data_IF_898034106618
#
_entry.id   IF_898034106618
#
_cell.length_a   1.000
_cell.length_b   1.000
_cell.length_c   1.000
_cell.angle_alpha   90.00
_cell.angle_beta   90.00
_cell.angle_gamma   90.00
#
_symmetry.space_group_name_H-M   'P 1'
#
loop_
_entity.id
_entity.type
_entity.pdbx_description
1 polymer ?
#
# COMPACT_ATOMS: atom_id res chain seq x y z
N UNK A 1 31.10 -0.63 3.06
CA UNK A 1 30.26 -0.54 3.82
C UNK A 1 29.16 0.14 3.38
N UNK A 2 27.47 -0.51 2.96
CA UNK A 2 26.72 0.20 2.50
C UNK A 2 25.85 0.71 3.60
N UNK A 3 25.32 1.38 3.56
CA UNK A 3 24.53 2.28 4.85
C UNK A 3 23.09 2.68 3.97
N UNK A 4 23.13 1.46 3.30
CA UNK A 4 21.67 1.78 2.37
C UNK A 4 20.20 2.32 3.63
N UNK A 5 19.82 3.19 3.32
CA UNK A 5 18.90 3.87 4.15
C UNK A 5 17.75 2.25 4.25
N UNK A 6 16.77 2.29 5.18
CA UNK A 6 15.68 1.38 5.09
C UNK A 6 14.64 2.44 5.01
N UNK A 7 14.23 2.14 3.50
CA UNK A 7 12.49 2.65 3.20
C UNK A 7 11.26 1.51 3.91
N UNK A 8 10.20 2.17 4.69
CA UNK A 8 9.66 1.54 5.08
C UNK A 8 7.97 1.84 4.31
N UNK A 9 7.48 1.11 4.08
CA UNK A 9 6.49 1.31 2.71
C UNK A 9 5.09 0.40 3.53
N UNK A 10 4.10 1.04 3.33
CA UNK A 10 2.46 0.14 3.86
C UNK A 10 1.79 0.37 2.13
N UNK A 11 1.37 -1.29 2.00
CA UNK A 11 0.52 -1.32 1.23
C UNK A 11 -0.68 -2.35 1.20
N UNK A 12 -1.93 -1.59 1.19
CA UNK A 12 -2.79 -2.18 1.11
C UNK A 12 -3.33 -3.13 0.40
N UNK A 13 -3.90 -4.49 0.95
CA UNK A 13 -4.78 -5.42 -0.02
C UNK A 13 -5.97 -5.22 0.34
N UNK A 14 -7.02 -3.83 -0.35
CA UNK A 14 -8.20 -4.35 -0.21
C UNK A 14 -8.79 -5.29 -1.66
N UNK A 15 -9.89 -5.90 -0.18
CA UNK A 15 -10.87 -6.89 -0.80
C UNK A 15 -12.42 -6.82 -0.73
N UNK A 16 -12.95 -6.95 -1.50
CA UNK A 16 -14.37 -6.85 -1.46
C UNK A 16 -14.82 -8.52 -1.54
N UNK A 17 -16.01 -8.89 -1.18
CA UNK A 17 -17.05 -9.96 -1.15
C UNK A 17 -17.94 -9.94 -2.04
N UNK A 18 -18.14 -10.47 -3.06
CA UNK A 18 -19.02 -10.55 -4.65
C UNK A 18 -19.77 -11.82 -4.63
N UNK A 19 -20.74 -11.56 -4.96
CA UNK A 19 -21.52 -13.08 -5.35
C UNK A 19 -20.22 -14.04 -6.21
N UNK A 20 -19.72 -13.50 -6.76
CA UNK A 20 -18.94 -14.13 -7.79
C UNK A 20 -17.13 -14.56 -6.96
N UNK A 21 -17.25 -14.22 -5.58
CA UNK A 21 -15.96 -14.28 -4.43
C UNK A 21 -15.47 -13.29 -4.14
N UNK A 22 -14.29 -13.14 -3.52
CA UNK A 22 -13.14 -12.13 -3.19
C UNK A 22 -12.76 -11.40 -4.30
N UNK A 23 -13.02 -10.37 -4.11
CA UNK A 23 -12.31 -9.29 -5.27
C UNK A 23 -11.26 -8.21 -4.52
N UNK A 24 -9.94 -8.12 -5.69
CA UNK A 24 -9.01 -7.30 -4.69
C UNK A 24 -8.88 -6.33 -5.84
N UNK A 25 -8.57 -5.09 -4.92
CA UNK A 25 -8.05 -3.70 -5.93
C UNK A 25 -6.79 -3.68 -5.77
N UNK A 26 -6.49 -3.14 -7.30
CA UNK A 26 -4.94 -2.87 -7.60
C UNK A 26 -5.25 -1.66 -8.37
N UNK A 27 -3.95 -1.05 -8.25
CA UNK A 27 -3.73 0.45 -8.34
C UNK A 27 -2.87 0.50 -9.56
N UNK A 28 -3.35 0.95 -11.05
CA UNK A 28 -2.24 1.12 -11.92
C UNK A 28 -1.14 2.30 -11.96
N UNK A 29 0.18 2.04 -11.70
CA UNK A 29 1.41 3.33 -11.44
C UNK A 29 1.20 4.21 -12.66
N UNK A 30 0.61 5.46 -11.94
CA UNK A 30 0.88 6.82 -13.37
C UNK A 30 2.22 7.01 -13.76
N UNK A 31 2.10 7.49 -14.95
CA UNK A 31 3.01 8.38 -15.93
C UNK A 31 3.84 9.12 -15.07
N UNK A 32 5.31 8.26 -15.74
CA UNK A 32 6.46 9.46 -15.22
C UNK A 32 6.75 8.71 -14.03
N UNK A 33 6.29 7.22 -13.48
CA UNK A 33 6.71 6.90 -12.24
C UNK A 33 7.21 5.63 -13.00
N UNK A 34 8.44 4.99 -12.09
CA UNK A 34 9.01 3.80 -12.45
C UNK A 34 8.41 2.54 -12.14
N UNK A 35 8.38 1.93 -13.50
CA UNK A 35 7.40 0.93 -14.13
C UNK A 35 5.95 1.65 -14.16
N UNK A 36 5.58 2.73 -15.02
CA UNK A 36 4.52 3.06 -15.31
C UNK A 36 3.32 2.02 -16.22
N UNK A 37 2.23 2.03 -15.71
CA UNK A 37 1.42 0.83 -16.45
C UNK A 37 1.18 -0.45 -15.61
N UNK A 38 2.75 -0.70 -14.53
CA UNK A 38 2.53 -1.40 -14.01
C UNK A 38 1.24 -1.53 -13.17
N UNK A 39 0.36 -2.52 -12.34
CA UNK A 39 -0.47 -2.82 -11.69
C UNK A 39 0.25 -3.11 -10.33
N UNK A 40 -0.41 -2.32 -9.45
CA UNK A 40 -0.13 -2.76 -8.24
C UNK A 40 -0.76 -2.88 -6.70
N UNK A 41 -0.47 -2.58 -5.62
CA UNK A 41 -1.41 -2.35 -4.30
C UNK A 41 -1.18 -1.23 -4.23
N UNK A 42 -2.26 -0.47 -3.81
CA UNK A 42 -1.91 0.90 -3.20
C UNK A 42 -1.67 1.46 -1.98
N UNK A 43 -0.84 2.14 -1.67
CA UNK A 43 0.15 2.30 -0.14
C UNK A 43 1.30 3.18 -1.02
N UNK A 44 1.89 3.59 0.10
CA UNK A 44 3.33 4.66 -0.21
C UNK A 44 4.05 4.28 1.18
N UNK A 45 5.21 5.54 0.83
CA UNK A 45 5.90 5.07 2.21
C UNK A 45 5.53 5.96 3.26
N UNK A 46 6.04 4.66 4.75
CA UNK A 46 5.67 5.73 6.24
C UNK A 46 6.86 6.85 6.56
N UNK A 47 6.34 7.66 7.04
CA UNK A 47 6.74 9.18 6.86
C UNK A 47 7.30 9.11 8.69
N UNK A 48 8.55 9.92 8.85
CA UNK A 48 9.03 9.83 10.08
C UNK A 48 8.04 10.11 11.05
N UNK A 49 7.48 9.54 12.38
CA UNK A 49 6.85 9.66 12.85
C UNK A 49 5.37 8.52 13.25
N UNK A 50 5.29 8.36 11.91
CA UNK A 50 4.01 7.77 11.50
C UNK A 50 3.74 6.04 11.48
N UNK A 51 3.30 5.29 11.92
CA UNK A 51 2.63 4.12 12.60
C UNK A 51 2.63 3.29 10.43
N UNK A 52 2.83 2.27 10.55
CA UNK A 52 2.18 1.93 9.21
C UNK A 52 1.06 1.93 8.94
N UNK A 53 0.26 1.89 9.91
CA UNK A 53 -1.18 1.50 9.55
C UNK A 53 -2.00 3.55 9.43
N UNK A 54 -1.17 4.08 9.82
CA UNK A 54 -1.36 5.65 10.17
C UNK A 54 -1.21 6.01 8.18
N UNK A 55 0.31 5.24 7.87
CA UNK A 55 0.99 5.61 6.62
C UNK A 55 -0.17 5.14 5.65
N UNK A 56 -0.52 3.91 5.80
CA UNK A 56 -1.65 3.06 5.15
C UNK A 56 -2.62 4.30 5.03
N UNK A 57 -3.67 4.84 6.05
CA UNK A 57 -5.16 5.18 6.15
C UNK A 57 -4.70 6.39 4.99
N UNK A 58 -3.03 7.22 5.63
CA UNK A 58 -3.22 8.72 4.56
C UNK A 58 -2.81 8.31 3.33
N UNK A 59 -2.06 7.12 2.71
CA UNK A 59 -1.65 7.32 1.59
C UNK A 59 -2.98 6.27 0.12
N UNK A 60 -4.33 6.10 1.51
CA UNK A 60 -5.35 5.74 0.88
C UNK A 60 -6.48 6.53 0.67
N UNK A 61 -6.19 7.68 1.45
CA UNK A 61 -7.12 8.63 1.12
C UNK A 61 -6.59 9.31 0.07
N UNK A 62 -5.04 9.87 0.53
CA UNK A 62 -4.70 10.94 -1.09
C UNK A 62 -4.77 10.33 -2.73
N UNK A 63 -4.71 9.01 -2.00
CA UNK A 63 -4.69 8.36 -3.49
C UNK A 63 -5.82 7.67 -4.41
N UNK A 64 -6.89 7.10 -3.72
CA UNK A 64 -8.55 7.24 -3.45
C UNK A 64 -9.65 7.61 -3.24
N UNK A 65 -9.02 8.27 -2.39
CA UNK A 65 -9.87 9.39 -1.35
C UNK A 65 -11.18 7.93 -0.96
N UNK A 66 -11.05 6.99 -0.13
CA UNK A 66 -11.45 6.63 0.92
C UNK A 66 -10.94 6.56 2.35
N UNK A 67 -11.39 6.21 3.22
CA UNK A 67 -11.24 5.95 4.30
C UNK A 67 -10.83 5.18 5.26
N UNK A 68 -10.10 4.08 5.15
CA UNK A 68 -10.17 3.10 6.27
C UNK A 68 -10.84 3.18 7.57
N UNK A 69 -11.59 1.58 7.31
CA UNK A 69 -12.28 1.33 8.76
C UNK A 69 -11.81 0.17 9.82
N UNK A 70 -10.98 -0.63 8.54
CA UNK A 70 -10.69 -1.95 9.13
C UNK A 70 -9.35 -2.10 8.42
N UNK A 71 -7.87 -2.74 8.79
CA UNK A 71 -6.81 -3.12 8.39
C UNK A 71 -6.31 -3.74 9.03
N UNK A 72 -6.03 -4.80 8.90
CA UNK A 72 -5.41 -6.18 9.51
C UNK A 72 -3.81 -6.53 9.01
N UNK A 73 -2.66 -6.20 9.82
CA UNK A 73 -1.17 -6.74 9.64
C UNK A 73 -1.88 -8.25 8.78
N UNK A 74 -0.99 -8.41 7.63
CA UNK A 74 -1.19 -9.47 7.03
C UNK A 74 0.58 -10.14 6.94
N UNK A 75 1.13 -9.48 5.81
CA UNK A 75 2.48 -9.87 6.02
C UNK A 75 3.68 -8.90 5.30
N UNK A 76 4.80 -9.11 5.77
CA UNK A 76 6.13 -8.18 5.70
C UNK A 76 7.28 -8.74 4.81
N UNK A 77 7.87 -8.04 3.93
CA UNK A 77 8.86 -8.48 2.51
C UNK A 77 9.41 -7.86 3.44
N UNK A 78 10.99 -8.17 2.83
CA UNK A 78 12.09 -7.32 2.99
C UNK A 78 12.78 -7.57 1.41
N UNK A 79 13.21 -6.50 0.60
CA UNK A 79 13.79 -6.24 -0.09
C UNK A 79 15.35 -5.61 -0.07
N UNK A 80 16.42 -6.37 -0.48
CA UNK A 80 17.87 -5.52 -0.04
C UNK A 80 18.05 -5.74 -1.59
N UNK A 81 18.43 -4.11 -1.43
CA UNK A 81 19.19 -3.46 -3.46
C UNK A 81 20.65 -3.07 -2.98
N UNK A 82 21.25 -3.00 -3.95
CA UNK A 82 22.81 -2.50 -3.92
C UNK A 82 22.93 -1.49 -3.23
N UNK A 83 21.34 -0.57 -3.48
CA UNK A 83 21.14 0.74 -3.33
C UNK A 83 20.07 1.80 -2.37
N UNK A 84 19.60 0.19 -2.00
CA UNK A 84 17.97 1.04 -1.43
C UNK A 84 17.89 -0.73 -0.28
N UNK A 85 16.85 -0.60 0.67
CA UNK A 85 16.93 -1.65 1.51
C UNK A 85 15.41 -1.43 2.02
N UNK A 86 14.24 -1.74 1.38
CA UNK A 86 12.52 -1.74 1.26
C UNK A 86 12.24 -2.85 2.20
N UNK A 87 11.53 -2.54 3.40
CA UNK A 87 10.16 -3.29 4.27
C UNK A 87 8.79 -2.68 3.91
N UNK A 88 8.39 -4.10 3.16
CA UNK A 88 6.85 -3.43 3.10
C UNK A 88 6.28 -4.38 3.54
N UNK A 89 5.15 -3.76 3.83
CA UNK A 89 3.77 -4.13 4.89
C UNK A 89 2.99 -4.18 4.11
N UNK A 90 2.75 -5.24 4.04
CA UNK A 90 1.02 -5.71 3.36
C UNK A 90 -0.21 -5.49 4.47
N UNK A 91 -1.11 -4.96 4.55
CA UNK A 91 -2.51 -5.17 5.16
C UNK A 91 -3.98 -5.38 4.86
N UNK A 92 -4.29 -6.17 5.31
CA UNK A 92 -5.56 -6.51 4.70
C UNK A 92 -6.92 -5.63 5.12
N UNK A 93 -7.75 -4.85 3.92
CA UNK A 93 -8.45 -3.69 4.12
C UNK A 93 -10.00 -4.12 3.87
N UNK A 94 -10.62 -4.97 4.32
CA UNK A 94 -12.33 -5.23 4.38
C UNK A 94 -12.94 -4.45 4.45
N UNK A 95 -12.69 -3.36 5.02
CA UNK A 95 -13.68 -2.27 5.06
C UNK A 95 -13.31 -0.71 5.17
N UNK A 96 -13.73 -0.31 4.46
CA UNK A 96 -13.31 1.17 4.29
C UNK A 96 -15.07 1.97 3.73
N UNK A 97 -15.01 3.58 3.69
CA UNK A 97 -15.79 4.37 3.49
C UNK A 97 -15.60 5.38 2.22
N UNK A 98 -16.37 5.31 1.33
CA UNK A 98 -16.17 6.30 0.49
C UNK A 98 -16.21 5.56 -0.98
N UNK A 99 -16.47 5.88 -2.41
CA UNK A 99 -16.17 5.08 -3.62
C UNK A 99 -14.82 5.39 -3.99
N UNK A 100 -14.07 3.98 -4.44
CA UNK A 100 -12.67 3.99 -4.53
C UNK A 100 -12.81 5.35 -5.87
N UNK A 101 -11.61 6.04 -5.72
CA UNK A 101 -11.73 7.08 -7.19
C UNK A 101 -10.24 6.46 -8.73
N UNK A 102 -11.37 6.22 -9.54
CA UNK A 102 -10.19 5.72 -10.86
C UNK A 102 -8.90 6.44 -10.97
#
# INVERSE_FOLDING_TARGET
MTNAKLTEVAAAVLLRETARGTEYLLACRPEGKVYAGYWEFPGGKVEAGESYAAALARELEEELGIVVDRAWPWLTRRFVYPHAHVRLKFFRVPAWHGEVAP
#
